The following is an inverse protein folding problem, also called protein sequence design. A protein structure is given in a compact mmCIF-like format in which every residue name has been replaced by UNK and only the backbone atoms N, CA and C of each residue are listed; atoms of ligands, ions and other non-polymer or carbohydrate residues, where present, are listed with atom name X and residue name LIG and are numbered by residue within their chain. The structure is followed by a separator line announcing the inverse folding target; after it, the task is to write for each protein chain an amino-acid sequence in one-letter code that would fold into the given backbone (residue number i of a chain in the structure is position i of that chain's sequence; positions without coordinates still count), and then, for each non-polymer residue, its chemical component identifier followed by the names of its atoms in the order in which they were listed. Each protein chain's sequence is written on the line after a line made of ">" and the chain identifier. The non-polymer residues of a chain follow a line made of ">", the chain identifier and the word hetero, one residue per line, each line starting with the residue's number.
data_IF_305720184725
#
_entry.id   IF_305720184725
#
_cell.length_a   1.000
_cell.length_b   1.000
_cell.length_c   1.000
_cell.angle_alpha   90.00
_cell.angle_beta   90.00
_cell.angle_gamma   90.00
#
_symmetry.space_group_name_H-M   'P 1'
#
loop_
_entity.id
_entity.type
_entity.pdbx_description
1 polymer ?
#
# COMPACT_ATOMS: atom_id res chain seq x y z
N UNK A 1 0.15 -60.36 23.57
CA UNK A 1 0.51 -60.03 22.11
C UNK A 1 -0.43 -59.05 21.36
N UNK A 2 -0.85 -57.48 21.73
CA UNK A 2 -1.10 -56.44 21.84
C UNK A 2 -0.87 -55.64 20.07
N UNK A 3 -1.58 -56.17 19.50
CA UNK A 3 -1.36 -55.29 17.80
C UNK A 3 -2.22 -53.89 18.17
N UNK A 4 -0.91 -52.67 18.04
CA UNK A 4 -1.41 -51.49 18.40
C UNK A 4 -1.61 -51.24 16.47
N UNK A 5 -3.11 -50.88 16.33
CA UNK A 5 -3.49 -50.22 14.98
C UNK A 5 -3.17 -48.54 14.43
N UNK A 6 -2.28 -48.39 14.29
CA UNK A 6 -2.44 -46.60 13.80
C UNK A 6 -3.43 -46.41 12.44
N UNK A 7 -3.82 -45.52 13.46
CA UNK A 7 -4.54 -44.90 12.72
C UNK A 7 -3.45 -43.42 11.89
N UNK A 8 -4.50 -43.37 10.69
CA UNK A 8 -3.80 -42.78 9.53
C UNK A 8 -4.95 -41.21 9.59
N UNK A 9 -4.24 -40.56 10.52
CA UNK A 9 -4.44 -39.11 10.73
C UNK A 9 -4.54 -38.71 9.11
N UNK A 10 -6.20 -38.46 8.42
CA UNK A 10 -6.23 -37.55 7.60
C UNK A 10 -5.38 -35.72 7.57
N UNK A 11 -4.52 -35.89 6.54
CA UNK A 11 -3.63 -34.88 6.21
C UNK A 11 -5.24 -33.79 5.19
N UNK A 12 -5.91 -32.73 6.47
CA UNK A 12 -6.66 -32.01 5.94
C UNK A 12 -6.15 -31.00 5.27
N UNK A 13 -6.37 -30.91 3.65
CA UNK A 13 -6.31 -30.46 3.16
C UNK A 13 -6.57 -29.16 3.56
N UNK A 14 -5.35 -28.10 4.10
CA UNK A 14 -6.07 -26.60 4.43
C UNK A 14 -5.82 -26.04 3.16
N UNK A 15 -6.60 -25.72 2.60
CA UNK A 15 -7.20 -24.92 1.22
C UNK A 15 -6.67 -23.26 1.60
N UNK A 16 -5.41 -23.16 0.92
CA UNK A 16 -4.92 -21.58 0.76
C UNK A 16 -5.61 -20.80 0.91
N UNK A 17 -5.62 -19.75 1.60
CA UNK A 17 -7.01 -18.88 1.41
C UNK A 17 -7.79 -18.07 0.05
N UNK A 18 -8.48 -17.85 -0.43
CA UNK A 18 -8.67 -17.24 -1.15
C UNK A 18 -8.02 -16.02 -1.75
N UNK A 19 -7.25 -15.94 -2.41
CA UNK A 19 -6.40 -14.26 -2.89
C UNK A 19 -8.01 -13.56 -3.28
N UNK A 20 -7.50 -12.30 -2.76
CA UNK A 20 -8.44 -11.36 -3.12
C UNK A 20 -8.55 -11.02 -4.36
N UNK A 21 -9.57 -11.18 -4.70
CA UNK A 21 -10.86 -10.91 -6.05
C UNK A 21 -10.40 -12.11 -7.07
N UNK A 22 -10.67 -13.37 -5.88
CA UNK A 22 -10.26 -14.69 -6.57
C UNK A 22 -12.05 -14.65 -7.26
N UNK A 23 -12.09 -15.63 -8.68
CA UNK A 23 -13.70 -15.28 -8.89
C UNK A 23 -13.94 -14.30 -9.98
N UNK A 24 -12.97 -12.95 -9.81
CA UNK A 24 -13.42 -11.80 -10.73
C UNK A 24 -13.18 -12.05 -11.69
N UNK A 25 -13.72 -11.57 -12.84
CA UNK A 25 -13.34 -11.52 -14.03
C UNK A 25 -11.77 -10.34 -14.26
N UNK A 26 -10.74 -11.04 -15.24
CA UNK A 26 -9.54 -9.94 -14.71
C UNK A 26 -9.93 -8.73 -15.73
N UNK A 27 -11.01 -8.59 -16.91
CA UNK A 27 -11.12 -7.80 -17.34
C UNK A 27 -11.93 -6.74 -16.71
N UNK A 28 -12.53 -7.00 -15.69
CA UNK A 28 -13.21 -5.85 -14.50
C UNK A 28 -12.69 -5.54 -13.39
N UNK A 29 -11.29 -6.21 -13.04
CA UNK A 29 -10.78 -6.10 -11.84
C UNK A 29 -10.01 -5.10 -11.79
N UNK A 30 -9.41 -4.47 -10.47
CA UNK A 30 -8.52 -3.33 -10.15
C UNK A 30 -7.36 -3.38 -10.92
N UNK A 31 -6.23 -2.60 -11.05
CA UNK A 31 -5.13 -2.33 -11.31
C UNK A 31 -4.33 -3.26 -10.68
N UNK A 32 -4.16 -3.48 -9.44
CA UNK A 32 -3.45 -3.74 -8.45
C UNK A 32 -3.74 -5.15 -8.02
N UNK A 33 -5.07 -5.84 -8.19
CA UNK A 33 -5.32 -7.26 -8.01
C UNK A 33 -4.69 -8.04 -9.35
N UNK A 34 -5.14 -7.35 -10.52
CA UNK A 34 -4.29 -7.77 -11.41
C UNK A 34 -3.31 -8.23 -11.47
N UNK A 35 -2.25 -7.60 -10.59
CA UNK A 35 -0.82 -7.49 -10.32
C UNK A 35 -0.35 -8.94 -9.60
N UNK A 36 -1.83 -8.62 -7.88
CA UNK A 36 -1.56 -9.30 -7.37
C UNK A 36 -1.82 -10.61 -7.80
N UNK A 37 -2.70 -11.22 -8.74
CA UNK A 37 -3.49 -11.75 -9.50
C UNK A 37 -1.88 -12.77 -10.46
N UNK A 38 -1.10 -11.74 -10.79
CA UNK A 38 -0.25 -12.06 -11.79
C UNK A 38 1.05 -12.46 -10.68
N UNK A 39 0.74 -12.46 -9.74
CA UNK A 39 2.02 -12.81 -8.32
C UNK A 39 2.98 -11.72 -7.91
N UNK A 40 2.44 -10.33 -8.61
CA UNK A 40 3.21 -9.55 -7.82
C UNK A 40 2.92 -9.36 -6.41
N UNK A 41 3.84 -8.96 -5.17
CA UNK A 41 3.22 -8.47 -4.27
C UNK A 41 3.52 -6.91 -3.59
N UNK A 42 5.00 -6.52 -4.67
CA UNK A 42 5.06 -4.71 -4.18
C UNK A 42 4.19 -4.14 -5.49
N UNK A 43 2.67 -3.54 -4.70
CA UNK A 43 2.04 -3.20 -5.49
C UNK A 43 1.86 -1.37 -5.98
N UNK A 44 2.80 -0.79 -5.57
CA UNK A 44 3.26 0.66 -5.56
C UNK A 44 4.13 1.31 -6.24
N UNK A 45 3.83 2.49 -6.81
CA UNK A 45 4.99 2.82 -7.25
C UNK A 45 6.33 3.41 -6.82
N UNK A 46 7.46 3.52 -7.24
CA UNK A 46 8.86 3.29 -6.36
C UNK A 46 8.96 2.07 -5.84
N UNK A 47 8.45 1.18 -5.61
CA UNK A 47 8.73 -0.08 -5.21
C UNK A 47 8.96 0.06 -3.37
N UNK A 48 9.54 -1.56 -3.26
CA UNK A 48 9.84 -1.77 -1.50
C UNK A 48 11.16 -0.90 -0.69
N UNK A 49 11.93 -0.43 -2.81
CA UNK A 49 13.04 0.38 -1.41
C UNK A 49 12.62 1.88 -0.93
N UNK A 50 11.80 2.57 -2.05
CA UNK A 50 11.19 3.54 -1.48
C UNK A 50 10.07 3.86 0.28
N UNK A 51 9.57 1.98 0.05
CA UNK A 51 8.82 2.18 1.56
C UNK A 51 10.21 2.04 2.61
N UNK A 52 11.19 1.44 2.15
CA UNK A 52 12.46 1.39 3.45
C UNK A 52 12.66 2.56 3.76
N UNK A 53 13.09 3.25 3.08
CA UNK A 53 13.28 4.88 3.14
C UNK A 53 12.04 5.74 4.34
N UNK A 54 10.60 5.60 3.50
CA UNK A 54 9.61 6.20 4.72
C UNK A 54 9.58 5.17 5.50
N UNK A 55 9.80 3.71 6.01
CA UNK A 55 10.03 3.41 7.69
C UNK A 55 11.24 3.66 8.49
N UNK A 56 12.65 3.84 7.46
CA UNK A 56 13.53 3.99 8.29
C UNK A 56 13.43 6.20 8.40
N UNK A 57 12.80 6.88 7.63
CA UNK A 57 12.47 8.06 8.18
C UNK A 57 11.60 8.07 9.77
N UNK A 58 10.52 6.91 9.53
CA UNK A 58 9.50 7.08 10.74
C UNK A 58 10.01 6.46 12.26
N UNK A 59 11.32 6.15 12.02
CA UNK A 59 12.20 5.33 12.64
C UNK A 59 11.56 4.29 13.85
N UNK A 60 10.57 4.10 13.30
CA UNK A 60 9.87 2.66 13.82
C UNK A 60 10.73 1.93 15.26
N UNK A 61 10.47 2.06 16.24
CA UNK A 61 10.94 1.29 17.08
C UNK A 61 9.73 0.55 18.20
N UNK A 62 10.41 -0.74 19.09
CA UNK A 62 9.77 -1.02 20.21
C UNK A 62 8.64 -0.53 20.99
N UNK A 63 9.09 1.05 21.19
CA UNK A 63 8.35 1.46 22.19
C UNK A 63 6.82 2.25 21.33
N UNK A 64 7.24 1.88 19.74
CA UNK A 64 6.47 2.77 19.34
C UNK A 64 4.65 1.89 18.87
N UNK A 65 3.41 2.65 18.86
CA UNK A 65 2.55 2.19 18.49
C UNK A 65 1.45 2.39 17.14
N UNK A 66 1.86 1.69 16.40
CA UNK A 66 1.74 1.88 14.65
C UNK A 66 0.12 1.42 14.55
N UNK A 67 -0.19 2.73 13.88
CA UNK A 67 -1.51 2.35 12.81
C UNK A 67 -1.09 2.18 11.21
N UNK A 68 -1.19 0.94 10.78
CA UNK A 68 -1.57 1.01 8.68
C UNK A 68 -2.89 1.18 8.60
N UNK A 69 -2.85 2.26 7.20
CA UNK A 69 -4.26 2.63 6.85
C UNK A 69 -3.85 1.82 5.50
N UNK A 70 -4.74 0.72 4.83
CA UNK A 70 -4.94 -0.10 3.84
C UNK A 70 -3.78 -0.90 3.81
N UNK A 71 -3.60 -2.25 4.52
CA UNK A 71 -2.20 -2.57 4.39
C UNK A 71 -2.35 -3.80 3.56
N UNK A 72 -3.46 -4.15 2.67
CA UNK A 72 -3.55 -4.60 1.45
C UNK A 72 -3.18 -6.32 1.57
N UNK A 73 -1.69 -6.32 0.61
CA UNK A 73 -0.94 -7.89 0.89
C UNK A 73 -0.12 -8.18 2.29
N UNK A 74 -0.25 -6.71 2.74
CA UNK A 74 0.59 -7.21 4.43
C UNK A 74 2.27 -7.10 4.20
N UNK A 75 2.66 -6.67 2.96
CA UNK A 75 4.26 -6.74 2.90
C UNK A 75 5.33 -5.96 3.84
N UNK A 76 4.23 -4.65 3.83
CA UNK A 76 4.89 -3.50 4.75
C UNK A 76 4.55 -3.55 5.92
N UNK A 77 3.89 -4.43 6.80
CA UNK A 77 2.99 -4.83 8.22
C UNK A 77 4.01 -5.64 8.52
N UNK A 78 4.65 -6.47 7.58
CA UNK A 78 5.51 -7.95 8.01
C UNK A 78 7.20 -7.07 8.18
N UNK A 79 6.86 -6.26 7.54
CA UNK A 79 8.60 -5.34 7.75
C UNK A 79 8.28 -4.37 8.94
N UNK A 80 7.23 -3.83 9.27
CA UNK A 80 7.54 -3.49 10.36
C UNK A 80 7.03 -4.21 11.89
N UNK A 81 6.47 -5.15 11.86
CA UNK A 81 6.38 -6.26 12.86
C UNK A 81 7.76 -6.64 13.34
N UNK A 82 8.71 -6.50 12.15
CA UNK A 82 9.96 -6.98 12.42
C UNK A 82 10.82 -6.43 13.62
N UNK A 83 10.63 -5.01 13.63
CA UNK A 83 10.77 -4.08 14.11
C UNK A 83 10.24 -3.94 15.96
N UNK A 84 9.16 -4.77 16.09
CA UNK A 84 8.63 -5.20 17.11
C UNK A 84 8.15 -4.27 17.57
N UNK A 85 7.30 -3.41 17.48
CA UNK A 85 6.44 -2.36 17.66
C UNK A 85 5.83 -2.74 19.02
N UNK A 86 5.32 -1.87 20.23
CA UNK A 86 4.30 -2.18 21.09
C UNK A 86 3.47 -2.65 21.22
N UNK A 87 2.60 -1.99 19.55
CA UNK A 87 1.42 -2.52 19.24
C UNK A 87 1.05 -2.08 17.45
N UNK A 88 0.37 -3.00 17.18
CA UNK A 88 0.34 -2.84 15.50
C UNK A 88 -1.52 -3.01 15.21
N UNK A 89 -1.75 -2.07 14.44
CA UNK A 89 -3.34 -1.97 14.01
C UNK A 89 -3.32 -1.78 12.40
N UNK A 90 -3.60 -2.63 11.91
CA UNK A 90 -4.18 -2.97 10.11
C UNK A 90 -5.24 -2.09 9.91
N UNK A 91 -5.93 -1.14 9.56
CA UNK A 91 -7.35 -0.72 9.43
C UNK A 91 -7.26 -0.91 7.95
N UNK A 92 -8.23 -2.20 7.37
CA UNK A 92 -8.30 -2.36 6.18
C UNK A 92 -10.05 -2.81 6.16
N UNK A 93 -10.37 -2.28 5.15
CA UNK A 93 -12.01 -1.56 4.42
C UNK A 93 -12.38 -3.46 4.28
N UNK A 94 -11.79 -3.88 3.38
CA UNK A 94 -12.60 -5.05 2.13
C UNK A 94 -12.37 -6.49 3.41
N UNK A 95 -13.20 -7.13 3.52
CA UNK A 95 -13.10 -8.08 4.48
C UNK A 95 -12.77 -8.77 4.04
N UNK A 96 -12.55 -9.63 3.05
CA UNK A 96 -11.70 -10.49 2.27
C UNK A 96 -10.32 -10.16 2.49
N UNK A 97 -9.43 -9.11 2.59
CA UNK A 97 -8.51 -8.59 2.93
C UNK A 97 -8.23 -8.60 4.32
N UNK A 98 -8.78 -7.89 4.98
CA UNK A 98 -8.75 -8.04 6.52
C UNK A 98 -8.73 -9.90 7.05
N UNK A 99 -9.37 -10.47 6.19
CA UNK A 99 -9.39 -12.15 6.90
C UNK A 99 -8.12 -12.62 6.34
N UNK A 100 -7.27 -12.27 5.09
CA UNK A 100 -6.63 -12.65 4.35
C UNK A 100 -5.42 -12.02 5.29
N UNK A 101 -4.96 -11.18 5.45
CA UNK A 101 -4.28 -10.32 6.79
C UNK A 101 -3.98 -10.96 7.87
N UNK A 102 -5.23 -11.36 8.60
CA UNK A 102 -5.19 -12.19 10.08
C UNK A 102 -4.54 -13.21 9.99
N UNK A 103 -4.73 -14.02 8.89
CA UNK A 103 -4.01 -15.81 8.36
C UNK A 103 -2.52 -15.48 8.45
N UNK A 104 -2.53 -14.57 7.54
CA UNK A 104 -0.78 -14.12 7.39
C UNK A 104 -0.05 -13.51 8.29
N UNK A 105 -0.96 -12.47 9.23
CA UNK A 105 -0.28 -11.80 10.58
C UNK A 105 -0.42 -12.43 11.84
N UNK A 106 -0.63 -14.08 11.15
CA UNK A 106 -1.06 -15.31 12.97
C UNK A 106 -0.06 -15.73 13.51
N UNK A 107 -0.04 -15.03 14.80
CA UNK A 107 0.80 -15.65 15.66
C UNK A 107 1.83 -14.22 15.81
N UNK A 108 1.96 -12.95 15.49
CA UNK A 108 2.27 -11.94 15.48
C UNK A 108 1.27 -11.09 16.78
N UNK A 109 1.45 -9.93 17.18
CA UNK A 109 0.93 -8.79 17.58
C UNK A 109 0.36 -8.13 17.38
N UNK A 110 -0.17 -8.20 15.66
CA UNK A 110 -1.14 -7.63 15.14
C UNK A 110 -2.20 -7.48 15.24
N UNK A 111 -2.99 -6.36 14.82
CA UNK A 111 -4.62 -6.15 14.94
C UNK A 111 -5.30 -5.84 13.73
N UNK A 112 -6.01 -6.57 13.20
CA UNK A 112 -6.86 -6.22 11.50
C UNK A 112 -8.06 -5.63 12.24
N UNK A 113 -8.21 -4.63 12.28
CA UNK A 113 -9.44 -4.00 12.27
C UNK A 113 -9.98 -3.67 10.91
N UNK A 114 -11.44 -4.15 10.77
CA UNK A 114 -12.09 -3.78 10.15
C UNK A 114 -12.66 -2.29 9.82
N UNK A 115 -12.34 -1.19 9.07
CA UNK A 115 -12.79 -0.08 8.71
C UNK A 115 -12.04 0.85 8.06
N UNK A 116 -12.67 2.39 7.52
CA UNK A 116 -12.77 3.14 6.72
C UNK A 116 -11.33 3.80 7.34
N UNK A 117 -9.96 4.53 6.34
CA UNK A 117 -8.82 5.05 6.69
C UNK A 117 -9.05 6.31 7.00
N UNK A 118 -10.55 6.94 6.56
CA UNK A 118 -11.09 8.35 7.40
C UNK A 118 -11.68 8.50 8.41
N UNK A 119 -12.16 6.90 9.10
CA UNK A 119 -12.63 6.57 10.39
C UNK A 119 -12.74 5.21 11.02
N UNK A 120 -11.68 5.21 10.97
CA UNK A 120 -10.95 4.22 11.53
C UNK A 120 -11.42 2.88 13.01
N UNK A 121 -12.33 3.96 13.48
CA UNK A 121 -12.64 3.57 15.17
C UNK A 121 -11.93 3.57 16.37
N UNK A 122 -10.45 3.90 15.75
CA UNK A 122 -9.68 3.89 17.01
C UNK A 122 -9.78 4.90 18.24
N UNK A 123 -9.17 5.03 19.30
CA UNK A 123 -8.75 5.81 20.14
C UNK A 123 -8.48 7.55 19.56
N UNK A 124 -8.37 8.23 19.94
CA UNK A 124 -7.43 9.37 19.42
C UNK A 124 -6.34 9.69 20.21
N UNK A 125 -5.10 9.56 19.57
CA UNK A 125 -3.68 9.95 20.71
C UNK A 125 -3.34 8.46 20.41
N UNK A 126 -3.38 7.33 19.85
CA UNK A 126 -3.72 5.77 20.14
C UNK A 126 -2.01 5.82 19.88
N UNK A 127 -2.01 5.84 18.91
CA UNK A 127 -0.77 5.90 18.14
C UNK A 127 0.72 6.83 17.88
N UNK A 128 1.84 6.47 17.56
CA UNK A 128 3.01 7.42 17.87
C UNK A 128 3.37 7.10 16.24
N UNK A 129 3.06 6.09 15.04
CA UNK A 129 3.03 6.36 13.84
C UNK A 129 2.34 5.97 13.41
N UNK A 130 1.75 6.50 12.48
CA UNK A 130 0.64 6.69 11.15
C UNK A 130 1.01 5.98 10.05
N UNK A 131 0.87 5.17 9.33
CA UNK A 131 1.37 5.41 7.86
C UNK A 131 0.50 5.15 6.51
N UNK A 132 0.37 4.96 5.42
CA UNK A 132 -0.36 4.41 4.41
C UNK A 132 0.57 4.52 3.05
N UNK A 133 0.12 3.36 2.03
CA UNK A 133 0.70 3.48 0.94
C UNK A 133 -0.17 2.86 -0.65
N UNK A 134 0.05 4.13 -1.40
CA UNK A 134 -0.47 3.52 -3.00
C UNK A 134 -2.47 3.78 -2.47
N UNK A 135 -2.74 4.22 -1.52
CA UNK A 135 -4.19 4.41 -1.20
C UNK A 135 -5.02 5.74 -1.12
N UNK A 136 -3.94 6.70 -1.28
CA UNK A 136 -4.49 8.17 -1.11
C UNK A 136 -4.56 8.44 -2.51
N UNK A 137 -3.07 8.20 -3.20
CA UNK A 137 -3.34 8.62 -4.74
C UNK A 137 -5.06 7.94 -5.16
N UNK A 138 -5.79 7.15 -5.13
CA UNK A 138 -7.14 6.96 -5.14
C UNK A 138 -8.28 7.19 -5.03
N UNK A 139 -8.13 8.53 -3.96
CA UNK A 139 -9.34 9.23 -2.89
C UNK A 139 -9.34 10.13 -4.08
N UNK A 140 -10.64 11.05 -3.47
CA UNK A 140 -11.16 12.75 -4.08
C UNK A 140 -10.39 12.79 -3.06
N UNK A 141 -9.98 14.42 -3.49
CA UNK A 141 -9.14 15.63 -2.44
C UNK A 141 -9.86 15.68 -1.38
N UNK A 142 -11.38 15.42 -1.00
CA UNK A 142 -11.92 15.13 0.01
C UNK A 142 -11.94 14.37 1.12
N UNK A 143 -11.55 13.15 0.53
CA UNK A 143 -11.47 11.99 1.01
C UNK A 143 -10.09 12.06 1.82
N UNK A 144 -9.32 12.77 0.90
CA UNK A 144 -7.76 12.88 1.09
C UNK A 144 -7.87 13.65 2.45
N UNK A 145 -8.29 14.70 2.23
CA UNK A 145 -8.23 15.16 3.43
C UNK A 145 -8.72 15.15 4.74
N UNK A 146 -10.24 13.96 4.54
CA UNK A 146 -10.78 12.89 5.91
C UNK A 146 -9.62 12.09 6.42
N UNK A 147 -8.86 11.48 5.55
CA UNK A 147 -8.31 10.38 5.66
C UNK A 147 -6.76 10.93 6.84
N UNK A 148 -5.97 12.57 5.79
CA UNK A 148 -5.15 13.06 6.62
C UNK A 148 -5.63 13.56 8.07
N UNK A 149 -6.39 13.79 8.39
CA UNK A 149 -7.38 14.28 9.73
C UNK A 149 -7.54 13.31 10.49
N UNK A 150 -7.96 11.69 10.00
CA UNK A 150 -7.89 10.86 10.98
C UNK A 150 -6.42 10.65 11.17
N UNK A 151 -5.59 10.59 10.61
CA UNK A 151 -4.69 10.26 10.68
C UNK A 151 -3.68 11.08 11.49
N UNK A 152 -4.02 12.36 11.93
CA UNK A 152 -3.70 13.22 13.01
C UNK A 152 -4.21 12.94 14.30
N UNK A 153 -5.19 12.39 14.11
CA UNK A 153 -6.24 12.28 15.19
C UNK A 153 -5.83 11.24 16.01
N UNK A 154 -5.65 10.50 15.55
CA UNK A 154 -4.96 8.84 15.83
C UNK A 154 -3.16 8.94 16.29
N UNK A 155 -2.54 10.14 15.93
CA UNK A 155 -1.37 10.57 16.56
C UNK A 155 -1.54 11.31 18.14
N UNK A 156 -0.63 10.66 18.67
CA UNK A 156 -0.50 11.47 19.97
C UNK A 156 0.66 12.46 19.75
N UNK A 157 0.49 13.46 20.60
CA UNK A 157 1.59 14.80 20.40
C UNK A 157 3.10 14.08 20.03
N UNK A 158 3.41 14.64 19.27
CA UNK A 158 5.17 14.41 18.41
C UNK A 158 5.16 13.30 17.57
N UNK A 159 3.71 12.32 17.67
CA UNK A 159 3.68 11.29 16.35
C UNK A 159 3.53 11.82 15.37
N UNK A 160 3.88 10.59 14.38
CA UNK A 160 4.50 10.76 12.58
C UNK A 160 3.30 10.37 12.27
N UNK A 161 2.97 11.13 10.65
CA UNK A 161 2.48 10.08 9.65
C UNK A 161 3.10 9.94 8.31
N UNK A 162 3.31 8.40 7.77
CA UNK A 162 4.34 8.90 6.59
C UNK A 162 3.15 8.21 5.36
N UNK A 163 3.36 8.74 4.77
CA UNK A 163 2.89 8.23 3.38
C UNK A 163 3.38 7.97 1.69
N UNK A 164 3.61 7.01 1.14
CA UNK A 164 4.19 6.50 -0.06
C UNK A 164 3.66 6.64 -1.00
N UNK A 165 2.93 7.46 -1.85
CA UNK A 165 1.97 7.94 -2.94
C UNK A 165 2.76 8.11 -4.58
N UNK A 166 1.86 8.06 -5.24
CA UNK A 166 2.04 8.86 -7.10
C UNK A 166 1.77 9.81 -6.86
N UNK A 167 2.91 10.53 -7.41
CA UNK A 167 3.08 12.15 -7.60
C UNK A 167 3.27 12.77 -8.88
N UNK A 168 2.48 13.57 -9.85
CA UNK A 168 3.29 14.16 -10.58
C UNK A 168 4.73 15.03 -10.89
N UNK A 169 4.90 14.98 -11.99
CA UNK A 169 6.76 15.32 -12.32
C UNK A 169 6.04 15.78 -13.32
N UNK A 170 6.90 17.38 -13.40
CA UNK A 170 7.50 18.35 -12.78
C UNK A 170 6.07 18.63 -11.99
N UNK A 171 6.70 19.99 -10.74
CA UNK A 171 5.45 20.31 -9.69
C UNK A 171 4.64 21.10 -10.51
N UNK A 172 4.56 22.31 -11.51
CA UNK A 172 4.16 22.62 -11.97
C UNK A 172 3.25 22.07 -13.76
N UNK A 173 3.38 21.36 -13.30
CA UNK A 173 2.59 20.14 -14.70
C UNK A 173 1.00 20.68 -14.77
N UNK A 174 0.79 21.09 -16.59
CA UNK A 174 -0.21 21.93 -16.75
C UNK A 174 -1.53 21.08 -16.43
N UNK A 175 -2.61 21.44 -16.12
CA UNK A 175 -4.25 21.18 -15.65
C UNK A 175 -4.40 20.54 -17.24
N UNK A 176 -4.12 20.57 -18.28
CA UNK A 176 -4.58 20.01 -19.29
C UNK A 176 -3.88 18.46 -19.57
N UNK A 177 -3.02 18.92 -18.65
CA UNK A 177 -1.50 16.80 -19.17
C UNK A 177 -2.04 16.56 -17.36
N UNK A 178 -2.26 16.89 -16.53
CA UNK A 178 -3.23 16.58 -15.49
C UNK A 178 -4.36 15.32 -15.35
N UNK A 179 -5.22 16.25 -16.40
CA UNK A 179 -6.63 15.66 -16.74
C UNK A 179 -6.35 14.72 -17.39
N UNK A 180 -5.45 14.93 -18.41
CA UNK A 180 -5.37 13.73 -19.57
C UNK A 180 -4.67 12.20 -19.16
N UNK A 181 -3.52 12.68 -17.97
CA UNK A 181 -3.06 11.60 -17.39
C UNK A 181 -3.78 10.55 -16.32
N UNK A 182 -4.52 11.94 -15.61
CA UNK A 182 -5.92 10.99 -15.08
C UNK A 182 -6.76 10.17 -15.06
N UNK A 183 -7.49 10.44 -16.41
CA UNK A 183 -8.35 10.30 -17.17
C UNK A 183 -7.89 8.69 -17.43
N UNK A 184 -6.70 8.61 -18.43
CA UNK A 184 -5.97 7.47 -18.85
C UNK A 184 -5.50 6.50 -18.00
N UNK A 185 -5.02 6.83 -16.72
CA UNK A 185 -4.75 6.12 -15.28
C UNK A 185 -6.64 5.78 -14.96
N UNK A 186 -6.99 5.98 -13.96
CA UNK A 186 -8.41 5.80 -14.18
C UNK A 186 -9.03 4.59 -15.22
N UNK A 187 -9.00 4.63 -16.46
CA UNK A 187 -9.45 3.84 -17.33
C UNK A 187 -8.81 2.87 -17.21
N UNK A 188 -7.47 2.48 -17.17
CA UNK A 188 -6.74 1.58 -17.55
C UNK A 188 -6.59 0.54 -16.12
N UNK A 189 -6.43 1.34 -15.30
CA UNK A 189 -6.54 0.34 -14.02
C UNK A 189 -7.62 0.56 -13.07
N UNK A 190 -9.05 0.53 -13.59
CA UNK A 190 -10.33 0.39 -13.46
C UNK A 190 -10.83 1.17 -11.94
N UNK A 191 -9.81 2.19 -11.37
CA UNK A 191 -10.10 2.81 -10.41
C UNK A 191 -10.10 4.40 -10.35
N UNK A 192 -10.94 5.23 -9.79
CA UNK A 192 -10.60 6.54 -9.64
C UNK A 192 -9.01 6.93 -9.28
N UNK A 193 -7.98 8.06 -10.02
CA UNK A 193 -7.19 8.70 -9.97
C UNK A 193 -6.59 9.47 -9.81
N UNK A 194 -6.08 10.20 -9.10
CA UNK A 194 -5.87 11.76 -8.29
C UNK A 194 -4.67 12.01 -7.77
N UNK A 195 -3.68 11.49 -8.69
CA UNK A 195 -2.39 11.90 -7.85
C UNK A 195 -2.24 13.42 -7.39
N UNK A 196 -1.25 13.78 -7.15
CA UNK A 196 -0.83 15.34 -6.43
C UNK A 196 0.40 15.59 -6.68
N UNK A 197 0.74 16.85 -6.90
CA UNK A 197 2.24 17.50 -7.19
C UNK A 197 2.96 17.10 -5.95
N UNK A 198 4.19 17.37 -5.65
CA UNK A 198 5.23 17.45 -4.30
C UNK A 198 3.84 18.61 -3.43
N UNK A 199 4.65 19.62 -4.35
CA UNK A 199 4.19 21.00 -3.23
C UNK A 199 2.09 20.94 -2.85
N UNK A 200 1.17 20.08 -3.54
CA UNK A 200 0.63 19.92 -3.21
C UNK A 200 -0.11 18.62 -2.09
N UNK A 201 0.67 17.30 -1.85
CA UNK A 201 0.97 16.74 -1.18
C UNK A 201 1.49 17.42 0.16
N UNK A 202 2.57 18.04 0.06
CA UNK A 202 2.90 19.02 1.50
C UNK A 202 1.64 19.83 2.00
N UNK A 203 1.01 20.66 0.91
CA UNK A 203 0.27 21.54 1.78
C UNK A 203 -1.58 20.75 1.84
N UNK A 204 -1.28 19.36 1.65
CA UNK A 204 -2.58 18.55 2.34
C UNK A 204 -1.80 18.34 3.87
N UNK A 205 -1.22 17.84 3.91
CA UNK A 205 -0.22 17.74 5.07
C UNK A 205 -0.68 18.70 6.16
N UNK A 206 -0.06 20.34 5.65
CA UNK A 206 0.14 21.34 6.02
C UNK A 206 -1.23 21.81 7.06
N UNK A 207 -2.18 21.69 6.19
CA UNK A 207 -3.43 21.98 6.07
C UNK A 207 -4.38 21.23 7.10
N UNK A 208 -4.24 20.30 7.09
CA UNK A 208 -4.56 19.56 8.49
C UNK A 208 -3.55 19.26 9.21
N UNK A 209 -2.22 20.21 9.87
CA UNK A 209 -1.81 20.62 11.00
C UNK A 209 -0.50 19.68 11.33
N UNK A 210 -0.32 18.80 10.36
CA UNK A 210 1.28 17.88 10.39
C UNK A 210 2.32 18.77 9.51
N UNK A 211 3.00 19.06 10.59
CA UNK A 211 4.64 19.75 10.09
C UNK A 211 5.48 18.78 9.38
N UNK A 212 5.74 19.30 7.77
CA UNK A 212 6.71 18.34 7.08
C UNK A 212 8.09 18.05 7.64
N UNK A 213 8.74 16.86 8.12
CA UNK A 213 9.93 16.32 8.15
C UNK A 213 10.81 15.69 7.50
N UNK A 214 10.14 15.37 6.40
CA UNK A 214 11.06 14.90 5.64
C UNK A 214 10.01 14.23 4.11
N UNK A 215 11.08 14.70 3.24
CA UNK A 215 10.33 13.79 1.74
C UNK A 215 11.48 13.60 0.61
N UNK A 216 10.62 12.28 -0.23
CA UNK A 216 11.88 12.09 -1.18
C UNK A 216 10.98 11.30 -2.44
N UNK A 217 11.44 11.57 -3.21
CA UNK A 217 10.67 10.59 -4.79
C UNK A 217 11.92 9.80 -4.79
N UNK A 218 10.51 9.07 -5.91
CA UNK A 218 11.66 8.33 -6.64
C UNK A 218 10.97 7.41 -8.28
N UNK A 219 11.62 7.38 -9.20
CA UNK A 219 11.15 6.83 -10.55
C UNK A 219 9.51 6.32 -10.14
N UNK A 220 8.99 6.54 -11.58
CA UNK A 220 7.77 5.13 -11.12
C UNK A 220 7.98 4.29 -12.36
N UNK A 221 8.64 3.34 -11.75
CA UNK A 221 8.93 2.11 -12.39
C UNK A 221 8.48 1.09 -12.00
N UNK A 222 7.04 1.00 -11.97
CA UNK A 222 6.23 -0.03 -11.16
C UNK A 222 6.31 -1.37 -11.73
N UNK A 223 6.08 -1.71 -12.78
CA UNK A 223 6.47 -2.53 -14.40
C UNK A 223 7.65 -2.77 -15.20
N UNK A 224 8.96 -2.10 -14.97
CA UNK A 224 10.04 -2.61 -15.48
C UNK A 224 10.51 -3.78 -14.80
N UNK A 225 10.83 -4.80 -15.63
CA UNK A 225 11.51 -5.46 -15.71
C UNK A 225 12.89 -5.34 -14.20
N UNK A 226 14.01 -4.53 -14.33
CA UNK A 226 14.81 -4.53 -13.33
C UNK A 226 13.94 -3.94 -11.57
N UNK A 227 13.10 -3.53 -12.54
CA UNK A 227 11.93 -3.28 -10.92
C UNK A 227 11.46 -4.33 -9.97
N UNK A 228 10.99 -5.37 -10.98
CA UNK A 228 10.38 -6.42 -10.82
C UNK A 228 11.13 -7.32 -10.24
N UNK A 229 12.57 -7.28 -11.06
CA UNK A 229 13.34 -8.52 -10.55
C UNK A 229 13.70 -7.85 -9.12
N UNK A 230 14.15 -6.53 -8.16
CA UNK A 230 14.15 -5.95 -7.30
C UNK A 230 13.02 -6.37 -6.31
N UNK A 231 12.42 -6.00 -6.67
CA UNK A 231 11.22 -5.92 -5.54
C UNK A 231 10.61 -7.35 -5.04
N UNK A 232 10.90 -8.70 -6.36
CA UNK A 232 9.69 -9.89 -6.20
C UNK A 232 11.07 -11.06 -5.92
N UNK A 233 12.16 -10.43 -5.77
CA UNK A 233 13.57 -11.23 -6.35
C UNK A 233 13.64 -12.30 -7.35
N UNK A 234 14.36 -13.15 -8.20
CA UNK A 234 14.39 -13.92 -8.69
C UNK A 234 13.22 -14.72 -8.96
N UNK A 235 12.87 -15.77 -7.79
CA UNK A 235 11.58 -16.84 -8.21
C UNK A 235 10.25 -16.24 -8.08
N UNK A 236 10.26 -14.36 -7.35
CA UNK A 236 8.73 -14.11 -7.58
C UNK A 236 8.79 -13.65 -9.54
N UNK A 237 9.92 -13.10 -9.68
CA UNK A 237 9.70 -12.59 -11.11
C UNK A 237 10.22 -13.68 -12.17
N UNK A 238 10.13 -15.16 -12.32
CA UNK A 238 10.13 -15.93 -12.66
C UNK A 238 8.28 -16.60 -12.62
N UNK A 239 8.10 -16.92 -11.64
CA UNK A 239 6.25 -16.96 -11.46
C UNK A 239 5.16 -16.27 -12.14
N UNK A 240 5.70 -14.57 -12.14
CA UNK A 240 4.97 -13.56 -12.61
C UNK A 240 5.10 -13.59 -13.97
N UNK A 241 6.52 -13.97 -14.25
CA UNK A 241 6.72 -14.08 -16.09
C UNK A 241 5.77 -15.26 -16.62
N UNK A 242 5.68 -16.66 -15.95
CA UNK A 242 4.83 -18.13 -16.32
C UNK A 242 3.35 -17.28 -15.95
N UNK A 243 2.63 -16.81 -15.02
CA UNK A 243 1.19 -16.75 -15.28
C UNK A 243 0.99 -15.47 -16.19
N UNK A 244 1.90 -14.64 -16.64
CA UNK A 244 1.76 -13.26 -17.55
C UNK A 244 1.98 -14.15 -19.03
N UNK A 245 2.64 -15.52 -19.19
CA UNK A 245 2.58 -16.05 -20.56
C UNK A 245 1.60 -16.79 -20.76
N UNK A 246 1.19 -17.42 -19.71
CA UNK A 246 0.13 -18.65 -19.95
C UNK A 246 -1.07 -18.04 -19.62
N UNK A 247 -1.20 -16.64 -19.23
CA UNK A 247 -3.24 -16.36 -19.02
C UNK A 247 -2.99 -15.00 -20.04
N UNK A 248 -3.44 -15.35 -21.07
CA UNK A 248 -3.85 -13.86 -22.12
C UNK A 248 -4.24 -12.91 -21.50
N UNK A 249 -5.22 -13.05 -20.86
CA UNK A 249 -6.58 -11.53 -20.22
C UNK A 249 -4.73 -10.99 -19.25
N UNK A 250 -4.09 -11.57 -18.20
CA UNK A 250 -3.29 -10.84 -17.39
C UNK A 250 -2.39 -10.45 -18.47
N UNK A 251 -1.66 -10.79 -19.25
CA UNK A 251 -0.88 -10.11 -19.92
C UNK A 251 -1.48 -9.07 -20.97
N UNK A 252 -2.45 -9.13 -21.46
CA UNK A 252 -2.75 -8.06 -21.96
C UNK A 252 -2.86 -6.70 -21.12
N UNK A 253 -3.48 -6.64 -20.32
CA UNK A 253 -3.79 -5.84 -18.82
C UNK A 253 -2.43 -5.02 -17.99
N UNK A 254 -1.25 -6.07 -18.11
CA UNK A 254 -0.49 -5.88 -17.70
C UNK A 254 0.64 -4.94 -18.80
N UNK A 255 0.70 -5.34 -19.92
CA UNK A 255 1.18 -4.44 -20.87
C UNK A 255 0.55 -3.47 -21.46
N UNK A 256 -0.97 -3.22 -21.01
CA UNK A 256 -1.43 -2.03 -21.40
C UNK A 256 -1.30 -0.90 -20.40
N UNK A 257 -1.31 -1.37 -19.26
CA UNK A 257 -0.40 -0.14 -17.83
C UNK A 257 0.75 -0.27 -17.71
N UNK A 258 1.87 -1.31 -18.54
CA UNK A 258 3.25 -1.24 -18.57
C UNK A 258 3.66 0.34 -19.95
N UNK A 259 2.34 -0.10 -21.06
CA UNK A 259 2.74 0.98 -22.14
C UNK A 259 2.19 2.49 -21.20
N UNK A 260 1.49 2.48 -20.62
CA UNK A 260 0.78 3.48 -19.84
C UNK A 260 1.47 4.55 -19.16
N UNK A 261 2.83 3.69 -18.56
CA UNK A 261 3.19 4.48 -17.32
C UNK A 261 4.44 4.63 -17.57
N UNK A 262 5.13 4.03 -18.84
CA UNK A 262 5.86 4.71 -19.54
C UNK A 262 5.55 5.46 -20.63
N UNK A 263 4.39 5.76 -21.57
CA UNK A 263 4.39 7.27 -22.02
C UNK A 263 4.01 8.48 -20.85
N UNK A 264 3.96 8.25 -20.07
CA UNK A 264 3.84 9.27 -19.13
C UNK A 264 4.78 8.93 -17.89
N UNK A 265 5.87 8.28 -17.85
CA UNK A 265 7.01 8.24 -17.03
C UNK A 265 8.21 9.54 -17.09
N UNK A 266 7.90 10.47 -17.40
CA UNK A 266 8.48 11.77 -17.30
C UNK A 266 7.52 12.59 -16.62
N UNK A 267 6.46 12.88 -16.67
CA UNK A 267 5.13 13.15 -15.95
C UNK A 267 4.68 12.86 -14.19
N UNK A 268 5.40 11.44 -14.16
CA UNK A 268 4.98 10.65 -13.02
C UNK A 268 5.84 10.18 -11.71
N UNK A 269 5.82 10.32 -11.08
CA UNK A 269 7.29 9.74 -9.88
C UNK A 269 6.24 9.03 -8.77
N UNK A 270 7.28 8.51 -7.83
CA UNK A 270 6.44 8.05 -6.40
C UNK A 270 7.24 9.20 -5.91
N UNK A 271 6.09 9.40 -4.61
CA UNK A 271 6.51 10.08 -3.59
C UNK A 271 6.89 9.48 -2.08
N UNK A 272 7.61 9.44 -0.89
CA UNK A 272 7.20 9.78 -0.06
C UNK A 272 7.38 10.38 1.02
N UNK A 273 6.91 10.75 2.26
CA UNK A 273 6.70 11.82 2.85
C UNK A 273 6.19 11.63 4.36
N UNK A 274 7.15 12.34 5.24
CA UNK A 274 6.67 11.59 6.80
C UNK A 274 6.51 13.56 7.23
N UNK A 275 5.08 13.46 8.04
CA UNK A 275 4.78 14.54 8.85
C UNK A 275 4.52 14.32 9.85
N UNK A 276 4.94 15.29 10.95
CA UNK A 276 4.63 15.48 12.49
C UNK A 276 3.58 16.29 12.95
N UNK A 277 2.91 15.07 13.68
CA UNK A 277 2.03 16.44 14.47
C UNK A 277 3.00 16.75 15.76
N UNK A 278 2.22 18.64 15.65
CA UNK A 278 3.44 19.11 16.78
C UNK A 278 2.71 18.50 18.00
N UNK A 279 4.32 18.50 19.27
CA UNK A 279 4.16 18.73 20.41
C UNK A 279 3.12 19.82 21.03
N UNK A 280 2.00 18.90 21.92
CA UNK A 280 1.80 20.06 22.79
C UNK A 280 2.59 20.74 23.38
N UNK A 281 2.32 21.77 23.19
CA UNK A 281 3.45 22.77 24.72
C UNK A 281 2.64 22.97 26.00
N UNK A 282 3.36 21.93 26.49
CA UNK A 282 3.07 21.76 28.03
C UNK A 282 2.99 23.16 28.56
#
# INVERSE_FOLDING_TARGET
>A
MMQKSYVHGSEENIASPPLVGEGQDPDKMQGHWVLARAGKRVLRPGGIELTRHMLDALAISPQDRVVEFAPGLGITAAMVLKRRPLAYWGVEREPAAAECLRDRLAGTKAEIVLGLAEQSGLPGACATVVYGEAMLSMQSQEQKNRIVAEARRLLAPGGQYGIHELCYSPDDLSDHLRHEIQAALSKEIHVGVQPLSHSEWIRLFEQNGLKMTWSTEAPMHLLEPRRVLRDEGLRGSLRIAFNVVTNPTLRHRIFAMRRLFTKYREHLCAISLVGQREPTNA
#
